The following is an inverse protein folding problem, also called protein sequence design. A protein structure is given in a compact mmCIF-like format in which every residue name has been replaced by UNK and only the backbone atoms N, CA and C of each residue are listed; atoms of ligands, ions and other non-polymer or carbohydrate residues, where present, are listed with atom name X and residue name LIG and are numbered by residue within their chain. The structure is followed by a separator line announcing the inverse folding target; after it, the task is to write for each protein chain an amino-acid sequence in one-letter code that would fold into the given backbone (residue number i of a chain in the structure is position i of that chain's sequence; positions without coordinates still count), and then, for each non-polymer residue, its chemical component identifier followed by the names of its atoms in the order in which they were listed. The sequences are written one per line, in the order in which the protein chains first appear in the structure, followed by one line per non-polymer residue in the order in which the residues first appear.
data_IF_942820198223
#
_entry.id   IF_942820198223
#
_cell.length_a   1.000
_cell.length_b   1.000
_cell.length_c   1.000
_cell.angle_alpha   90.00
_cell.angle_beta   90.00
_cell.angle_gamma   90.00
#
_symmetry.space_group_name_H-M   'P 1'
#
loop_
_entity.id
_entity.type
_entity.pdbx_description
1 polymer ?
#
# COMPACT_ATOMS: atom_id res chain seq x y z
N UNK A 1 21.08 5.79 13.86
CA UNK A 1 20.48 4.37 13.97
C UNK A 1 20.88 3.79 12.41
N UNK A 2 22.07 2.80 12.59
CA UNK A 2 21.55 2.31 11.46
C UNK A 2 20.32 1.02 11.10
N UNK A 3 20.01 0.87 9.91
CA UNK A 3 19.09 0.47 9.29
C UNK A 3 19.57 -1.16 9.64
N UNK A 4 20.74 -1.72 10.23
CA UNK A 4 21.07 -2.90 9.96
C UNK A 4 20.95 -3.74 11.34
N UNK A 5 20.69 -2.66 12.65
CA UNK A 5 20.46 -3.13 13.79
C UNK A 5 19.40 -2.98 13.96
N UNK A 6 18.35 -2.69 13.39
CA UNK A 6 16.56 -2.87 14.08
C UNK A 6 16.15 -4.14 13.37
N UNK A 7 15.66 -4.77 14.48
CA UNK A 7 15.11 -6.09 13.25
C UNK A 7 13.87 -6.06 12.87
N UNK A 8 13.38 -4.72 12.75
CA UNK A 8 11.87 -4.81 12.44
C UNK A 8 12.51 -3.17 11.08
N UNK A 9 13.54 -2.39 10.89
CA UNK A 9 13.89 -2.18 9.63
C UNK A 9 14.36 -3.21 8.77
N UNK A 10 14.79 -3.85 8.95
CA UNK A 10 15.60 -5.16 8.38
C UNK A 10 14.14 -5.81 7.35
N UNK A 11 13.10 -6.21 7.70
CA UNK A 11 11.79 -6.69 7.60
C UNK A 11 11.19 -5.24 6.76
N UNK A 12 11.01 -3.90 7.22
CA UNK A 12 10.60 -2.77 6.14
C UNK A 12 11.69 -3.05 5.37
N UNK A 13 12.87 -3.08 4.99
CA UNK A 13 13.98 -3.00 3.93
C UNK A 13 13.61 -3.92 2.89
N UNK A 14 13.58 -5.25 3.33
CA UNK A 14 12.96 -6.44 2.77
C UNK A 14 11.26 -6.05 1.95
N UNK A 15 10.70 -5.57 2.43
CA UNK A 15 9.12 -5.53 1.93
C UNK A 15 9.14 -4.41 1.01
N UNK A 16 10.45 -3.50 1.19
CA UNK A 16 10.42 -2.10 0.35
C UNK A 16 10.74 -3.31 -1.20
N UNK A 17 12.34 -4.00 -0.78
CA UNK A 17 12.90 -4.40 -2.12
C UNK A 17 11.61 -5.28 -2.77
N UNK A 18 10.73 -6.47 -1.87
CA UNK A 18 10.43 -7.15 -2.81
C UNK A 18 8.82 -6.51 -3.47
N UNK A 19 8.32 -5.52 -2.99
CA UNK A 19 7.75 -4.44 -3.69
C UNK A 19 8.30 -4.17 -5.44
N UNK A 20 9.60 -3.33 -4.77
CA UNK A 20 9.96 -3.24 -6.22
C UNK A 20 10.29 -4.05 -7.16
N UNK A 21 10.92 -5.04 -6.91
CA UNK A 21 11.37 -6.18 -7.49
C UNK A 21 10.13 -6.79 -8.05
N UNK A 22 9.12 -6.98 -7.51
CA UNK A 22 7.69 -7.30 -8.40
C UNK A 22 7.23 -6.45 -9.49
N UNK A 23 7.40 -5.51 -9.20
CA UNK A 23 6.81 -4.37 -9.95
C UNK A 23 7.46 -4.05 -11.01
N UNK A 24 8.93 -4.04 -11.10
CA UNK A 24 10.24 -3.98 -11.88
C UNK A 24 9.98 -4.90 -13.15
N UNK A 25 10.22 -4.61 -14.09
CA UNK A 25 10.08 -5.56 -15.31
C UNK A 25 10.91 -6.25 -15.39
N UNK A 26 10.98 -7.46 -15.95
CA UNK A 26 11.63 -8.95 -15.93
C UNK A 26 11.34 -9.82 -15.10
N UNK A 27 12.25 -11.04 -15.07
CA UNK A 27 11.81 -12.11 -14.32
C UNK A 27 12.33 -12.29 -12.50
N UNK A 28 10.88 -12.30 -11.73
CA UNK A 28 10.88 -12.86 -10.45
C UNK A 28 11.77 -13.71 -9.87
N UNK A 29 12.75 -13.44 -9.00
CA UNK A 29 13.27 -14.56 -8.40
C UNK A 29 13.60 -14.20 -6.70
N UNK A 30 12.94 -15.23 -6.27
CA UNK A 30 13.33 -15.62 -5.08
C UNK A 30 13.68 -17.13 -4.92
N UNK A 31 14.43 -16.67 -3.82
CA UNK A 31 15.58 -18.00 -3.59
C UNK A 31 15.10 -18.17 -2.35
N UNK A 32 16.00 -19.82 -2.27
CA UNK A 32 15.80 -20.37 -0.83
C UNK A 32 15.20 -19.94 0.37
N UNK A 33 13.86 -19.48 0.95
CA UNK A 33 13.86 -18.83 2.31
C UNK A 33 13.45 -17.69 2.48
N UNK A 34 13.92 -17.02 1.29
CA UNK A 34 13.80 -15.36 0.91
C UNK A 34 12.30 -14.89 1.43
N UNK A 35 11.57 -15.67 0.97
CA UNK A 35 10.05 -15.35 1.23
C UNK A 35 9.25 -15.42 2.96
N UNK A 36 9.90 -15.79 3.11
CA UNK A 36 10.28 -15.75 5.03
C UNK A 36 11.26 -15.19 5.72
N UNK A 37 12.27 -14.44 4.67
CA UNK A 37 13.26 -13.85 5.46
C UNK A 37 14.50 -14.35 6.27
N UNK A 38 14.47 -15.41 5.88
CA UNK A 38 15.64 -16.24 6.54
C UNK A 38 17.11 -15.73 6.86
N UNK A 39 17.68 -15.61 7.87
CA UNK A 39 19.17 -15.20 7.85
C UNK A 39 20.09 -16.17 7.63
N UNK A 40 20.14 -16.42 7.61
CA UNK A 40 21.55 -17.97 7.40
C UNK A 40 21.13 -17.76 5.56
N UNK A 41 22.73 -17.76 4.98
CA UNK A 41 22.66 -18.40 3.38
C UNK A 41 22.11 -20.07 3.61
N UNK A 42 21.43 -20.22 2.22
CA UNK A 42 20.99 -21.57 1.79
C UNK A 42 22.06 -22.72 1.51
N UNK A 43 21.66 -23.63 2.41
CA UNK A 43 22.90 -25.13 2.39
C UNK A 43 22.22 -25.93 1.77
N UNK A 44 23.12 -26.61 0.42
CA UNK A 44 22.00 -27.86 0.21
C UNK A 44 22.47 -29.09 1.06
N UNK A 45 23.13 -29.01 2.52
CA UNK A 45 23.21 -30.07 2.98
C UNK A 45 21.96 -29.76 4.74
N UNK A 46 21.33 -28.57 4.86
CA UNK A 46 20.67 -28.44 5.68
C UNK A 46 19.20 -27.96 5.36
N UNK A 47 18.21 -28.51 6.06
CA UNK A 47 16.88 -27.63 5.51
C UNK A 47 16.79 -26.40 6.05
N UNK A 48 15.74 -25.46 5.13
CA UNK A 48 15.56 -24.00 5.74
C UNK A 48 15.13 -24.24 6.78
N UNK A 49 15.76 -22.89 7.63
CA UNK A 49 15.09 -22.51 8.90
C UNK A 49 13.50 -22.22 9.36
N UNK A 50 13.13 -23.11 8.73
CA UNK A 50 11.20 -23.52 8.53
C UNK A 50 10.72 -22.87 10.47
N UNK A 51 11.53 -23.31 11.76
CA UNK A 51 11.06 -22.71 13.02
C UNK A 51 11.10 -21.31 12.96
N UNK A 52 11.35 -20.43 11.94
CA UNK A 52 11.10 -18.95 11.88
C UNK A 52 9.81 -18.54 11.17
N UNK A 53 9.15 -19.23 11.17
CA UNK A 53 8.12 -19.08 10.68
C UNK A 53 6.76 -19.41 12.30
N UNK A 54 7.48 -19.47 13.11
CA UNK A 54 7.03 -19.44 14.73
C UNK A 54 7.25 -17.88 15.03
N UNK A 55 7.68 -17.00 14.36
CA UNK A 55 7.74 -15.88 14.91
C UNK A 55 7.52 -14.85 13.83
N UNK A 56 6.26 -13.69 14.48
CA UNK A 56 5.14 -12.68 13.75
C UNK A 56 6.24 -12.37 12.63
N UNK A 57 7.28 -11.58 12.96
CA UNK A 57 7.81 -10.70 11.37
C UNK A 57 7.88 -11.78 10.35
N UNK A 58 8.17 -13.28 10.78
CA UNK A 58 8.77 -13.61 9.72
C UNK A 58 7.20 -14.24 8.81
N UNK A 59 6.68 -14.19 9.39
CA UNK A 59 5.11 -14.91 9.07
C UNK A 59 4.15 -13.91 8.23
N UNK A 60 4.59 -12.54 9.06
CA UNK A 60 4.02 -11.24 8.47
C UNK A 60 4.37 -11.28 6.82
N UNK A 61 5.98 -11.52 6.24
CA UNK A 61 6.71 -11.47 5.69
C UNK A 61 6.18 -12.44 4.48
N UNK A 62 5.91 -13.10 4.95
CA UNK A 62 5.33 -14.58 3.77
C UNK A 62 4.44 -14.34 3.28
N UNK A 63 3.14 -13.78 4.57
CA UNK A 63 2.24 -12.89 4.01
C UNK A 63 1.87 -12.20 3.12
N UNK A 64 3.21 -11.38 3.10
CA UNK A 64 3.42 -10.16 2.03
C UNK A 64 3.28 -10.83 0.87
N UNK A 65 4.67 -11.65 0.76
CA UNK A 65 5.12 -12.42 -0.39
C UNK A 65 4.04 -13.00 -1.40
N UNK A 66 3.29 -14.07 -0.18
CA UNK A 66 1.70 -14.52 -1.13
C UNK A 66 1.29 -13.31 -1.54
N UNK A 67 0.60 -12.32 -0.96
CA UNK A 67 0.06 -11.19 -1.36
C UNK A 67 0.68 -10.84 -2.62
N UNK A 68 2.13 -10.65 -2.73
CA UNK A 68 2.93 -9.86 -3.87
C UNK A 68 2.51 -11.00 -5.11
N UNK A 69 2.55 -12.19 -4.73
CA UNK A 69 2.20 -13.16 -5.91
C UNK A 69 0.95 -12.98 -6.78
N UNK A 70 -0.28 -13.40 -5.36
CA UNK A 70 -1.51 -12.77 -6.39
C UNK A 70 -1.57 -11.88 -7.11
N UNK A 71 -1.13 -10.87 -6.33
CA UNK A 71 -1.19 -9.40 -6.80
C UNK A 71 -1.06 -9.41 -8.41
N UNK A 72 0.66 -9.93 -8.28
CA UNK A 72 1.30 -9.90 -9.91
C UNK A 72 0.54 -10.88 -11.11
N UNK A 73 -0.48 -12.23 -10.64
CA UNK A 73 -1.20 -12.30 -11.42
C UNK A 73 -2.07 -11.73 -11.48
N UNK A 74 -2.80 -11.20 -10.69
CA UNK A 74 -3.99 -10.43 -10.99
C UNK A 74 -4.43 -9.35 -11.72
N UNK A 75 -2.75 -8.69 -12.15
CA UNK A 75 -2.52 -7.41 -12.76
C UNK A 75 -1.49 -7.36 -13.96
N UNK A 76 -2.00 -7.39 -15.20
CA UNK A 76 -1.57 -8.10 -16.39
C UNK A 76 -0.25 -6.89 -16.68
N UNK A 77 -0.86 -5.84 -16.34
CA UNK A 77 0.63 -4.78 -16.52
C UNK A 77 1.90 -4.93 -16.08
N UNK A 78 2.07 -5.93 -14.76
CA UNK A 78 3.14 -6.38 -14.53
C UNK A 78 4.23 -7.52 -15.31
N UNK A 79 3.17 -8.28 -15.87
CA UNK A 79 3.97 -9.16 -16.77
C UNK A 79 3.20 -9.54 -18.55
N UNK A 80 2.60 -8.16 -18.70
CA UNK A 80 1.80 -8.98 -20.28
C UNK A 80 2.83 -8.07 -21.34
N UNK A 81 3.29 -6.97 -20.86
CA UNK A 81 4.36 -6.04 -21.99
C UNK A 81 5.80 -6.15 -20.92
N UNK A 82 6.26 -7.48 -20.51
CA UNK A 82 7.41 -6.77 -19.65
C UNK A 82 8.67 -6.73 -20.20
N UNK A 83 8.95 -7.01 -21.76
CA UNK A 83 10.23 -6.71 -22.10
C UNK A 83 10.31 -5.68 -23.48
N UNK A 84 9.26 -4.85 -23.25
CA UNK A 84 8.95 -3.71 -24.19
C UNK A 84 9.24 -2.74 -23.46
N UNK A 85 9.91 -1.71 -24.11
CA UNK A 85 9.52 -0.26 -23.03
C UNK A 85 8.41 0.27 -23.48
N UNK A 86 7.15 -0.01 -24.18
CA UNK A 86 5.72 0.20 -23.97
C UNK A 86 5.39 -0.24 -22.90
N UNK A 87 5.54 -1.06 -21.95
CA UNK A 87 4.82 -1.48 -20.69
C UNK A 87 5.66 -0.91 -19.27
N UNK A 88 6.46 -0.14 -19.99
CA UNK A 88 7.54 0.93 -19.02
C UNK A 88 7.33 2.11 -18.83
N UNK A 89 7.24 3.06 -17.82
CA UNK A 89 7.52 4.51 -18.42
C UNK A 89 8.26 4.81 -16.44
N UNK A 90 9.11 5.78 -16.85
CA UNK A 90 9.94 6.04 -15.19
C UNK A 90 8.97 7.50 -15.00
N UNK A 91 8.80 8.06 -14.04
CA UNK A 91 8.18 9.04 -13.44
C UNK A 91 8.86 9.93 -12.95
N UNK A 92 9.39 9.32 -11.74
CA UNK A 92 10.90 9.94 -10.95
C UNK A 92 12.22 9.06 -10.80
N UNK A 93 12.70 9.03 -11.52
CA UNK A 93 14.14 8.11 -12.03
C UNK A 93 14.97 8.30 -10.77
N UNK A 94 15.66 9.76 -10.60
CA UNK A 94 16.86 10.06 -10.15
C UNK A 94 16.57 10.73 -8.53
N UNK A 95 15.31 10.68 -7.84
CA UNK A 95 15.66 11.57 -6.82
C UNK A 95 16.18 11.68 -5.91
N UNK A 96 17.66 11.11 -5.86
CA UNK A 96 18.43 10.52 -4.74
C UNK A 96 18.52 10.86 -3.72
N UNK A 97 18.16 12.62 -3.06
CA UNK A 97 18.23 12.97 -2.16
C UNK A 97 17.15 12.57 -1.48
N UNK A 98 15.73 12.47 -2.05
CA UNK A 98 15.00 11.51 -1.03
C UNK A 98 15.00 9.92 -1.32
N UNK A 99 15.99 9.72 -2.04
CA UNK A 99 15.89 8.24 -2.41
C UNK A 99 14.40 7.48 -2.79
N UNK A 100 13.83 8.25 -3.26
CA UNK A 100 12.50 7.44 -3.62
C UNK A 100 12.08 7.76 -5.49
N UNK A 101 12.19 6.51 -6.07
CA UNK A 101 11.67 6.26 -7.32
C UNK A 101 10.12 5.86 -7.61
N UNK A 102 9.64 6.45 -8.66
CA UNK A 102 8.24 6.17 -9.29
C UNK A 102 8.33 6.07 -10.78
N UNK A 103 7.57 5.23 -11.29
CA UNK A 103 7.34 4.42 -12.45
C UNK A 103 6.04 4.36 -13.05
N UNK A 104 5.51 3.78 -14.23
CA UNK A 104 4.04 3.16 -14.44
C UNK A 104 4.63 1.56 -14.92
N UNK A 105 3.49 1.03 -14.92
CA UNK A 105 3.44 -0.42 -15.58
C UNK A 105 1.97 -0.46 -16.35
N UNK A 106 2.26 -0.76 -17.29
CA UNK A 106 0.81 -0.92 -18.36
C UNK A 106 1.02 -2.75 -18.95
N UNK A 107 -0.38 -1.85 -19.31
CA UNK A 107 -1.16 -3.84 -20.03
C UNK A 107 -1.14 -2.84 -21.44
N UNK A 108 -1.38 -3.93 -22.45
CA UNK A 108 -2.13 -3.32 -23.34
C UNK A 108 -3.28 -3.50 -23.76
N UNK A 109 -4.23 -3.75 -22.94
CA UNK A 109 -5.50 -3.08 -22.57
C UNK A 109 -5.29 -1.37 -22.59
N UNK A 110 -3.97 -0.51 -22.28
CA UNK A 110 -4.25 0.36 -21.43
C UNK A 110 -4.20 0.88 -19.97
N UNK A 111 -4.69 -0.09 -19.22
CA UNK A 111 -4.56 -0.07 -17.92
C UNK A 111 -3.11 0.28 -17.45
N UNK A 112 -3.15 0.98 -16.59
CA UNK A 112 -1.81 1.18 -16.17
C UNK A 112 -2.01 1.38 -14.34
N UNK A 113 -0.32 1.55 -13.80
CA UNK A 113 -0.38 1.06 -12.33
C UNK A 113 0.95 2.40 -12.15
N UNK A 114 0.84 2.82 -11.11
CA UNK A 114 1.56 3.89 -10.69
C UNK A 114 2.47 2.65 -9.45
N UNK A 115 3.33 2.53 -9.68
CA UNK A 115 4.35 2.43 -8.58
C UNK A 115 5.27 3.88 -7.97
N UNK A 116 5.41 3.40 -6.74
CA UNK A 116 6.20 4.51 -6.05
C UNK A 116 6.49 3.76 -4.79
N UNK A 117 8.28 3.78 -4.68
CA UNK A 117 8.94 3.71 -3.88
C UNK A 117 10.19 4.39 -2.81
N UNK A 118 9.92 4.46 -1.43
CA UNK A 118 10.73 5.06 -0.52
C UNK A 118 11.32 4.16 0.05
N UNK A 119 12.47 4.54 -0.33
CA UNK A 119 13.94 3.45 0.00
C UNK A 119 14.54 4.25 1.87
N UNK A 120 13.85 5.71 1.83
CA UNK A 120 14.05 5.94 3.29
C UNK A 120 13.48 5.62 4.49
N UNK A 121 14.17 5.69 5.73
CA UNK A 121 13.34 5.60 7.24
C UNK A 121 12.91 6.59 7.08
N UNK A 122 12.59 7.59 6.52
CA UNK A 122 11.96 9.01 7.01
C UNK A 122 10.44 9.10 6.11
N UNK A 123 9.12 9.14 7.17
CA UNK A 123 8.23 9.80 6.38
C UNK A 123 7.96 10.87 5.70
N UNK A 124 7.83 10.53 4.29
CA UNK A 124 7.59 11.76 3.31
C UNK A 124 6.52 12.37 2.85
N UNK A 125 5.63 13.15 3.78
CA UNK A 125 4.76 13.71 3.71
C UNK A 125 4.31 14.63 2.79
N UNK A 126 3.32 15.05 2.02
CA UNK A 126 3.15 16.28 0.95
C UNK A 126 3.98 15.71 -0.65
N UNK A 127 4.55 14.47 -0.57
CA UNK A 127 5.22 14.22 -1.89
C UNK A 127 4.79 14.31 -3.31
N UNK A 128 4.84 15.00 -4.33
CA UNK A 128 4.27 15.52 -5.11
C UNK A 128 5.16 15.12 -6.38
N UNK A 129 4.38 14.04 -7.23
CA UNK A 129 4.66 13.39 -8.44
C UNK A 129 4.00 13.65 -10.04
N UNK A 130 4.85 13.98 -10.63
CA UNK A 130 3.50 13.67 -11.86
C UNK A 130 2.56 12.49 -12.22
N UNK A 131 1.58 13.15 -13.33
CA UNK A 131 0.26 12.20 -12.69
C UNK A 131 0.13 12.14 -14.98
N UNK A 132 0.17 10.94 -15.04
CA UNK A 132 -0.57 10.55 -16.71
C UNK A 132 -2.10 11.01 -17.51
N UNK A 133 -2.60 10.73 -16.11
CA UNK A 133 -4.11 10.95 -16.32
C UNK A 133 -4.69 11.59 -15.58
N UNK A 134 -5.56 12.73 -15.83
CA UNK A 134 -6.49 13.46 -15.16
C UNK A 134 -7.59 12.31 -14.13
N UNK A 135 -7.97 12.60 -12.70
CA UNK A 135 -8.65 11.73 -12.50
C UNK A 135 -8.43 11.41 -10.75
N UNK A 136 -8.90 10.22 -10.27
CA UNK A 136 -8.93 9.78 -8.68
C UNK A 136 -7.48 8.84 -9.01
N UNK A 137 -6.63 8.64 -8.21
CA UNK A 137 -5.73 7.45 -8.11
C UNK A 137 -6.32 6.63 -6.99
N UNK A 138 -6.25 5.56 -6.91
CA UNK A 138 -6.47 4.74 -5.49
C UNK A 138 -5.34 3.61 -5.33
N UNK A 139 -5.20 3.78 -4.40
CA UNK A 139 -4.11 3.23 -3.56
C UNK A 139 -4.75 1.75 -3.36
N UNK A 140 -4.01 0.50 -3.86
CA UNK A 140 -4.20 -0.97 -4.12
C UNK A 140 -3.52 -1.79 -3.45
N UNK A 141 -2.35 -1.28 -3.26
CA UNK A 141 -1.38 -1.97 -2.36
C UNK A 141 -0.79 -1.18 -1.39
N UNK A 142 -0.13 -1.53 -0.52
CA UNK A 142 1.17 -0.73 1.03
C UNK A 142 1.30 -1.64 1.04
N UNK A 143 3.07 -1.46 1.26
CA UNK A 143 3.90 -2.44 1.30
C UNK A 143 4.47 -2.40 3.24
N UNK A 144 3.67 -1.00 3.95
CA UNK A 144 3.49 -0.73 5.00
C UNK A 144 2.34 -0.97 5.58
N UNK A 145 1.31 -2.23 5.13
CA UNK A 145 0.18 -1.99 5.89
C UNK A 145 0.76 -3.39 7.44
N UNK A 146 -0.40 -3.29 8.51
CA UNK A 146 0.08 -3.52 9.66
C UNK A 146 0.11 -5.61 9.66
N UNK A 147 -1.14 -5.69 8.16
CA UNK A 147 -1.33 -7.01 7.69
C UNK A 147 0.20 -7.99 7.51
N UNK A 148 0.88 -6.97 7.26
CA UNK A 148 2.67 -7.55 6.45
C UNK A 148 3.82 -7.25 7.58
N UNK A 149 3.38 -6.56 8.97
CA UNK A 149 4.11 -6.15 9.65
C UNK A 149 4.67 -4.82 9.74
N UNK A 150 4.13 -3.97 8.94
CA UNK A 150 4.40 -2.53 8.41
C UNK A 150 3.44 -1.62 10.03
N UNK A 151 3.56 -0.35 9.57
CA UNK A 151 3.25 0.79 10.91
C UNK A 151 1.52 0.67 10.52
N UNK A 152 1.09 0.56 9.30
CA UNK A 152 -0.26 0.72 9.16
C UNK A 152 -1.00 2.39 9.36
N UNK A 153 0.01 3.61 9.26
CA UNK A 153 -0.17 4.71 10.11
C UNK A 153 -0.62 5.27 8.82
N UNK A 154 -0.41 5.33 7.55
CA UNK A 154 -0.71 5.91 6.34
C UNK A 154 -1.37 5.28 5.28
N UNK A 155 -2.03 5.95 4.75
CA UNK A 155 -2.85 5.52 3.63
C UNK A 155 -3.49 6.06 2.82
N UNK A 156 -3.38 6.54 1.58
CA UNK A 156 -3.63 7.59 0.29
C UNK A 156 -4.81 6.85 -0.26
N UNK A 157 -5.46 6.21 0.43
CA UNK A 157 -7.20 5.91 -0.16
C UNK A 157 -7.53 6.42 -1.55
N UNK A 158 -7.59 7.92 -1.63
CA UNK A 158 -8.32 8.35 -3.07
C UNK A 158 -7.23 9.49 -3.33
N UNK A 159 -6.28 9.40 -4.35
CA UNK A 159 -5.52 10.67 -4.58
C UNK A 159 -6.45 11.49 -5.85
N UNK A 160 -6.47 12.54 -5.58
CA UNK A 160 -7.44 13.80 -6.99
C UNK A 160 -5.84 14.06 -7.66
N UNK A 161 -5.72 14.24 -8.65
CA UNK A 161 -5.30 15.23 -9.43
C UNK A 161 -5.15 16.57 -9.33
N UNK A 162 -3.97 17.43 -9.37
CA UNK A 162 -3.74 18.65 -9.35
C UNK A 162 -3.78 19.25 -10.90
N UNK A 163 -3.89 20.62 -11.46
CA UNK A 163 -3.61 20.68 -12.45
C UNK A 163 -2.13 21.59 -12.25
N UNK A 164 -1.37 21.30 -12.06
CA UNK A 164 0.23 21.60 -11.93
C UNK A 164 0.86 20.93 -12.51
N UNK A 165 1.75 20.93 -13.72
CA UNK A 165 2.27 20.33 -14.39
C UNK A 165 3.68 19.54 -13.64
N UNK A 166 4.36 18.23 -13.51
CA UNK A 166 5.37 18.29 -12.85
C UNK A 166 5.72 16.62 -13.59
N UNK A 167 7.09 16.39 -13.70
CA UNK A 167 7.92 15.24 -14.27
C UNK A 167 7.32 15.15 -16.01
N UNK A 168 7.21 16.02 -16.27
CA UNK A 168 6.94 15.85 -17.90
C UNK A 168 5.69 15.62 -18.72
N UNK A 169 4.79 15.71 -17.23
CA UNK A 169 3.16 15.83 -17.28
C UNK A 169 2.52 17.34 -16.73
N UNK A 170 1.65 17.29 -17.30
CA UNK A 170 0.17 18.11 -17.64
C UNK A 170 -0.19 17.96 -15.27
N UNK A 171 0.23 17.26 -15.14
CA UNK A 171 -0.61 17.47 -13.69
C UNK A 171 -0.01 16.27 -13.30
N UNK A 172 -0.12 16.98 -11.44
CA UNK A 172 0.37 15.82 -10.74
C UNK A 172 -0.45 15.42 -9.77
N UNK A 173 0.01 14.35 -8.83
CA UNK A 173 -0.66 14.33 -7.56
C UNK A 173 0.44 14.62 -6.21
N UNK A 174 -0.37 14.26 -5.08
CA UNK A 174 0.42 14.84 -3.84
C UNK A 174 -0.21 13.35 -2.75
N UNK A 175 1.12 12.82 -2.71
CA UNK A 175 0.78 11.54 -1.41
C UNK A 175 1.65 11.23 -0.51
N UNK A 176 1.16 10.56 0.64
CA UNK A 176 2.24 10.65 1.73
C UNK A 176 2.92 9.36 1.58
N UNK A 177 4.22 9.16 1.60
CA UNK A 177 5.07 7.75 1.64
C UNK A 177 5.53 7.47 3.10
N UNK A 178 5.24 6.29 3.66
CA UNK A 178 5.61 5.65 4.12
C UNK A 178 7.04 5.39 4.81
N UNK A 179 8.27 5.41 5.42
CA UNK A 179 9.63 4.97 5.89
C UNK A 179 9.29 3.26 5.19
N UNK A 180 10.31 3.58 4.28
CA UNK A 180 10.87 2.26 3.75
C UNK A 180 9.77 1.43 3.23
N UNK A 181 9.26 1.88 1.94
CA UNK A 181 7.84 1.39 1.78
C UNK A 181 7.65 1.62 -0.19
N UNK A 182 6.72 0.92 -0.20
CA UNK A 182 6.44 0.71 -1.79
C UNK A 182 4.96 0.28 -2.16
N UNK A 183 4.35 1.59 -2.77
CA UNK A 183 3.02 2.18 -2.57
C UNK A 183 2.68 1.94 -4.39
N UNK A 184 1.34 1.32 -4.45
CA UNK A 184 0.69 0.86 -5.96
C UNK A 184 -0.50 1.28 -5.96
N UNK A 185 -0.92 2.36 -6.59
CA UNK A 185 -2.15 3.09 -7.54
C UNK A 185 -2.30 2.59 -8.91
N UNK A 186 -3.88 2.52 -8.67
CA UNK A 186 -4.26 2.28 -9.72
C UNK A 186 -4.79 3.69 -10.58
N UNK A 187 -4.38 3.58 -12.18
CA UNK A 187 -4.30 4.64 -12.50
C UNK A 187 -5.97 5.10 -13.15
N UNK A 188 -6.23 6.04 -13.14
CA UNK A 188 -7.69 6.44 -13.65
C UNK A 188 -7.57 6.07 -15.01
N UNK A 189 -8.86 5.58 -15.19
CA UNK A 189 -9.00 5.44 -17.02
C UNK A 189 -9.24 6.18 -18.18
N UNK A 190 -8.66 7.13 -19.21
CA UNK A 190 -8.54 7.86 -19.84
C UNK A 190 -10.06 7.97 -20.42
N UNK A 191 -10.55 9.10 -20.29
CA UNK A 191 -12.34 9.88 -20.21
C UNK A 191 -12.25 9.79 -21.70
N UNK A 192 -12.20 9.16 -22.63
CA UNK A 192 -12.83 8.96 -23.89
C UNK A 192 -13.88 10.13 -23.99
N UNK A 193 -14.40 11.11 -25.02
CA UNK A 193 -14.96 11.96 -25.22
C UNK A 193 -16.29 11.63 -25.48
N UNK A 194 -16.26 9.94 -26.04
CA UNK A 194 -17.34 9.13 -26.26
C UNK A 194 -18.40 8.60 -25.13
N UNK A 195 -17.92 8.09 -24.05
CA UNK A 195 -18.09 8.04 -22.68
C UNK A 195 -18.83 9.22 -21.71
N UNK A 196 -18.08 10.39 -22.38
CA UNK A 196 -18.97 11.91 -21.86
C UNK A 196 -20.15 12.44 -22.29
N UNK A 197 -20.28 11.67 -23.85
CA UNK A 197 -21.58 12.45 -24.00
C UNK A 197 -22.26 10.93 -24.06
N UNK A 198 -22.64 10.25 -23.83
CA UNK A 198 -23.32 9.15 -23.16
C UNK A 198 -23.76 9.27 -22.00
N UNK A 199 -23.39 9.75 -20.96
CA UNK A 199 -23.20 10.22 -19.36
C UNK A 199 -24.29 11.28 -19.36
N UNK A 200 -24.53 12.52 -20.03
CA UNK A 200 -24.91 13.81 -20.30
C UNK A 200 -26.27 13.41 -20.97
N UNK A 201 -26.43 12.26 -21.79
CA UNK A 201 -27.82 12.25 -22.63
C UNK A 201 -28.76 11.15 -21.14
N UNK A 202 -28.04 10.31 -20.45
CA UNK A 202 -28.51 9.59 -19.37
C UNK A 202 -28.88 10.58 -18.63
N UNK A 203 -28.05 11.91 -18.21
CA UNK A 203 -28.81 12.60 -16.78
C UNK A 203 -29.45 13.40 -17.67
N UNK A 204 -29.77 14.10 -18.68
CA UNK A 204 -31.32 14.68 -19.30
C UNK A 204 -32.66 13.89 -19.52
N UNK A 205 -31.97 12.72 -19.60
CA UNK A 205 -33.06 12.30 -20.06
C UNK A 205 -33.66 11.54 -18.36
N UNK A 206 -32.79 11.60 -17.26
CA UNK A 206 -33.11 11.01 -16.19
C UNK A 206 -34.28 12.47 -15.60
N UNK A 207 -33.87 13.99 -16.24
CA UNK A 207 -34.05 15.26 -15.23
C UNK A 207 -35.33 15.62 -16.19
N UNK A 208 -35.57 14.87 -17.54
CA UNK A 208 -37.17 15.17 -17.79
C UNK A 208 -38.44 14.16 -17.75
N UNK A 209 -37.66 13.19 -17.34
CA UNK A 209 -38.61 12.27 -16.71
C UNK A 209 -39.51 12.60 -15.31
N UNK A 210 -38.00 12.92 -14.97
CA UNK A 210 -38.64 13.33 -13.23
C UNK A 210 -39.60 15.15 -13.48
N UNK A 211 -39.34 15.88 -14.44
CA UNK A 211 -40.34 17.03 -14.61
C UNK A 211 -41.16 16.21 -15.10
N UNK A 212 -41.66 15.23 -15.82
CA UNK A 212 -42.75 15.28 -16.21
C UNK A 212 -43.97 14.26 -15.11
N UNK A 213 -42.88 13.36 -14.43
CA UNK A 213 -43.60 12.74 -13.08
C UNK A 213 -44.43 14.09 -11.78
N UNK A 214 -43.62 15.38 -11.87
CA UNK A 214 -44.16 16.41 -11.15
C UNK A 214 -44.74 17.07 -11.56
N UNK A 215 -45.32 17.20 -13.08
CA UNK A 215 -46.04 17.47 -13.84
C UNK A 215 -47.67 17.56 -13.89
N UNK A 216 -47.44 15.87 -14.17
CA UNK A 216 -48.58 14.74 -14.43
C UNK A 216 -49.29 15.20 -12.38
N UNK A 217 -48.41 14.88 -11.46
CA UNK A 217 -48.64 14.85 -9.68
C UNK A 217 -49.29 15.95 -9.30
N UNK A 218 -49.07 17.44 -9.93
CA UNK A 218 -49.76 18.51 -10.21
C UNK A 218 -50.83 18.64 -10.52
N UNK A 219 -51.45 17.96 -11.86
CA UNK A 219 -52.44 18.21 -12.46
C UNK A 219 -53.63 17.29 -11.81
N UNK A 220 -53.36 16.06 -11.37
CA UNK A 220 -53.61 15.14 -10.22
C UNK A 220 -54.28 15.79 -9.05
N UNK A 221 -53.61 16.50 -8.31
CA UNK A 221 -54.08 17.10 -7.34
C UNK A 221 -55.08 18.45 -7.48
N UNK A 222 -55.51 18.93 -8.68
CA UNK A 222 -56.25 19.87 -8.88
C UNK A 222 -58.01 19.52 -8.96
N UNK A 223 -58.11 17.94 -9.16
CA UNK A 223 -59.18 17.32 -9.02
C UNK A 223 -59.99 17.05 -7.90
N UNK A 224 -59.22 17.34 -7.27
CA UNK A 224 -60.32 17.12 -5.45
C UNK A 224 -60.44 17.80 -4.67
N UNK A 225 -61.31 18.96 -4.78
CA UNK A 225 -61.95 19.67 -3.52
C UNK A 225 -63.25 19.82 -4.04
N UNK A 226 -64.45 19.19 -3.52
CA UNK A 226 -65.49 19.38 -2.91
C UNK A 226 -65.86 18.68 -1.76
N UNK A 227 -66.34 19.28 -0.88
CA UNK A 227 -66.61 18.53 0.53
C UNK A 227 -68.11 17.93 0.76
N UNK A 228 -67.64 17.08 1.62
CA UNK A 228 -68.80 16.24 2.09
C UNK A 228 -68.67 15.92 3.33
N UNK A 229 -69.21 16.11 4.70
CA UNK A 229 -70.01 15.32 5.55
C UNK A 229 -69.18 14.74 6.41
N UNK A 230 -68.84 15.08 7.49
CA UNK A 230 -68.15 13.81 8.94
C UNK A 230 -69.61 12.57 8.85
N UNK A 231 -69.39 11.39 9.44
CA UNK A 231 -69.97 11.07 10.85
C UNK A 231 -69.24 10.49 12.10
N UNK A 232 -69.77 10.67 13.16
CA UNK A 232 -68.98 10.33 14.64
C UNK A 232 -68.85 9.08 14.94
N UNK A 233 -67.90 8.63 15.57
CA UNK A 233 -68.16 7.43 16.63
C UNK A 233 -67.31 5.87 16.25
N UNK A 234 -66.82 5.25 16.78
CA UNK A 234 -66.88 4.95 18.54
C UNK A 234 -65.61 4.03 19.01
N UNK A 235 -65.47 4.19 20.25
CA UNK A 235 -63.92 3.56 20.78
C UNK A 235 -64.12 2.07 21.57
N UNK A 236 -63.06 1.56 21.43
CA UNK A 236 -62.81 0.69 22.40
C UNK A 236 -61.06 0.38 22.40
N UNK A 237 -60.53 0.54 23.32
CA UNK A 237 -60.11 0.10 24.40
C UNK A 237 -59.94 -1.51 24.79
N UNK A 238 -58.13 -2.39 24.99
CA UNK A 238 -57.77 -2.53 25.73
C UNK A 238 -56.14 -2.88 25.69
N UNK A 239 -55.37 -2.57 26.41
CA UNK A 239 -55.12 -3.50 27.78
C UNK A 239 -54.11 -4.22 26.99
N UNK A 240 -53.00 -4.68 27.71
CA UNK A 240 -52.09 -4.80 28.85
C UNK A 240 -50.65 -5.30 28.44
N UNK A 241 -49.84 -5.11 29.20
CA UNK A 241 -48.76 -5.62 30.28
C UNK A 241 -47.61 -5.93 29.62
N UNK A 242 -46.31 -5.31 30.08
CA UNK A 242 -45.32 -5.22 31.34
C UNK A 242 -44.66 -6.47 31.01
N UNK A 243 -43.17 -6.27 30.93
CA UNK A 243 -41.99 -7.52 31.16
C UNK A 243 -40.70 -6.47 31.24
N UNK A 244 -40.60 -6.09 32.52
CA UNK A 244 -39.20 -5.89 32.65
C UNK A 244 -38.63 -6.68 33.22
N UNK A 245 -37.04 -7.13 33.03
CA UNK A 245 -36.22 -7.72 33.86
C UNK A 245 -35.12 -6.99 33.16
N UNK A 246 -33.82 -5.97 34.64
CA UNK A 246 -33.31 -5.78 35.78
C UNK A 246 -31.98 -6.38 34.94
N UNK A 247 -30.87 -5.21 34.93
CA UNK A 247 -29.63 -5.23 34.54
C UNK A 247 -28.94 -6.06 35.96
N UNK A 248 -28.01 -6.83 35.33
CA UNK A 248 -26.71 -7.72 36.57
C UNK A 248 -25.18 -7.12 36.52
N UNK A 249 -25.27 -5.89 36.40
CA UNK A 249 -23.92 -5.51 36.81
C UNK A 249 -22.89 -6.76 37.76
N UNK A 250 -22.11 -7.26 36.94
CA UNK A 250 -20.95 -7.66 37.60
C UNK A 250 -19.52 -6.72 37.92
N UNK A 251 -18.88 -6.68 39.20
CA UNK A 251 -17.88 -5.73 39.39
C UNK A 251 -16.71 -6.54 39.59
N UNK A 252 -15.23 -6.18 38.77
CA UNK A 252 -14.13 -7.09 39.05
C UNK A 252 -13.24 -6.29 39.28
N UNK A 253 -13.06 -6.46 40.61
CA UNK A 253 -11.86 -6.05 41.29
C UNK A 253 -11.00 -5.95 40.58
N UNK A 254 -9.41 -4.61 40.76
CA UNK A 254 -7.97 -5.32 40.43
C UNK A 254 -7.15 -6.68 41.01
N UNK A 255 -6.50 -6.83 40.67
CA UNK A 255 -5.57 -8.22 41.35
C UNK A 255 -3.87 -7.71 41.16
N UNK A 256 -3.82 -7.53 42.31
CA UNK A 256 -2.24 -7.32 42.47
C UNK A 256 -1.34 -7.83 41.54
N UNK A 257 -0.07 -6.13 41.41
CA UNK A 257 1.37 -6.21 40.61
C UNK A 257 2.16 -7.36 41.35
N UNK A 258 2.99 -8.21 40.68
CA UNK A 258 3.82 -9.17 41.11
C UNK A 258 5.17 -8.60 40.44
N UNK A 259 6.14 -8.58 41.65
CA UNK A 259 7.47 -7.91 41.46
C UNK A 259 8.36 -8.84 40.05
N UNK A 260 8.98 -7.55 39.62
CA UNK A 260 10.05 -7.66 38.75
C UNK A 260 11.12 -8.54 39.57
N UNK A 261 12.12 -9.35 38.02
CA UNK A 261 13.30 -10.22 38.94
C UNK A 261 14.47 -9.38 38.80
N UNK A 262 15.40 -9.43 39.79
CA UNK A 262 16.61 -8.53 40.00
C UNK A 262 17.73 -8.76 38.60
N UNK A 263 17.78 -7.42 38.27
CA UNK A 263 19.32 -7.56 37.33
C UNK A 263 20.86 -8.38 37.86
N UNK A 264 21.48 -9.18 37.34
CA UNK A 264 22.41 -10.27 37.64
C UNK A 264 23.49 -9.51 37.43
N UNK A 265 24.41 -8.55 37.55
CA UNK A 265 25.63 -7.89 36.99
C UNK A 265 26.75 -8.77 36.99
N UNK A 266 26.91 -8.75 35.23
CA UNK A 266 28.49 -9.47 35.17
C UNK A 266 29.11 -8.60 34.76
N UNK A 267 30.28 -8.22 35.12
CA UNK A 267 31.44 -6.73 34.54
C UNK A 267 31.88 -7.28 33.51
N UNK A 268 32.14 -6.92 32.72
CA UNK A 268 33.16 -7.13 31.44
C UNK A 268 34.40 -7.76 31.71
N UNK A 269 35.14 -8.53 31.23
CA UNK A 269 36.54 -8.94 31.50
C UNK A 269 37.36 -8.00 30.20
N UNK A 270 38.29 -7.04 30.19
CA UNK A 270 39.28 -6.34 29.70
C UNK A 270 39.88 -7.68 28.73
N UNK A 271 39.46 -7.24 27.37
CA UNK A 271 40.04 -7.66 25.91
C UNK A 271 41.23 -6.93 25.68
N UNK A 272 42.50 -8.11 24.95
CA UNK A 272 43.79 -7.64 24.93
C UNK A 272 43.86 -7.10 23.31
N UNK A 273 45.20 -6.22 23.19
CA UNK A 273 45.19 -5.28 22.18
C UNK A 273 45.42 -6.40 21.08
N UNK A 274 44.60 -6.48 20.03
CA UNK A 274 45.77 -7.07 19.03
C UNK A 274 46.84 -6.31 18.14
N UNK A 275 47.98 -7.41 18.54
CA UNK A 275 49.46 -7.11 17.51
C UNK A 275 49.23 -6.87 16.19
N UNK A 276 49.86 -5.62 15.72
CA UNK A 276 49.97 -5.54 14.57
C UNK A 276 50.79 -5.98 13.44
N UNK A 277 50.18 -6.71 12.50
CA UNK A 277 50.59 -7.75 11.74
C UNK A 277 51.33 -6.70 10.67
N UNK A 278 52.48 -7.58 10.15
CA UNK A 278 53.14 -6.55 9.04
C UNK A 278 52.81 -6.36 7.55
N UNK A 279 52.48 -5.73 6.77
CA UNK A 279 52.40 -5.66 5.50
C UNK A 279 53.23 -6.31 4.72
N UNK A 280 52.44 -6.92 3.51
CA UNK A 280 53.77 -7.23 2.46
C UNK A 280 54.25 -6.58 1.84
N UNK A 281 55.67 -6.66 1.01
CA UNK A 281 56.13 -5.51 0.06
C UNK A 281 56.13 -5.98 -0.92
N UNK A 282 55.63 -4.67 -1.75
CA UNK A 282 55.26 -4.40 -3.24
C UNK A 282 56.73 -4.77 -4.37
N UNK A 283 56.39 -6.13 -5.11
CA UNK A 283 57.18 -6.27 -5.98
C UNK A 283 56.47 -5.43 -7.18
N UNK A 284 57.59 -4.37 -7.66
CA UNK A 284 58.07 -3.11 -8.37
C UNK A 284 58.54 -4.28 -9.67
N UNK A 285 58.08 -4.42 -10.75
CA UNK A 285 57.90 -4.99 -12.32
C UNK A 285 58.08 -4.10 -12.80
N UNK A 286 59.72 -4.18 -13.35
CA UNK A 286 60.47 -3.38 -14.33
C UNK A 286 59.79 -3.29 -15.83
N UNK A 287 59.88 -2.53 -16.86
CA UNK A 287 59.38 -2.25 -18.05
C UNK A 287 60.31 -3.21 -18.86
N UNK A 288 59.67 -4.15 -19.76
CA UNK A 288 60.43 -4.25 -20.96
C UNK A 288 60.45 -3.38 -21.94
N UNK A 289 61.59 -3.29 -22.79
CA UNK A 289 61.80 -2.33 -24.00
C UNK A 289 61.32 -3.44 -25.29
N UNK A 290 61.02 -2.61 -26.36
CA UNK A 290 60.75 -3.29 -27.82
C UNK A 290 61.88 -3.71 -28.04
N UNK A 291 61.50 -4.62 -28.83
CA UNK A 291 62.82 -5.13 -29.90
C UNK A 291 62.43 -4.71 -31.14
N UNK A 292 63.12 -4.37 -32.39
CA UNK A 292 62.94 -3.81 -33.44
C UNK A 292 62.74 -5.04 -34.07
#
# INVERSE_FOLDING_TARGET
MCIRDSYEAKFANLRTFFGYMMAHPGKKLLFMGQEFGQFTEWNETKSLDWMLLGYDKHTELQTYVKTLNAFYKEHPAFWQVDYSWEGFQWIVPDDSQQSVIAFLRKDTSGKQILVVCNFNPVLREGYTLGAPVAGSYKEILNSDDAEFGGSGAVHNKAVRTHKKPMHGFEQSITITLPPMSTLYFEVPAKRTRKAAADKTDKAGKKTAAKKAKTAAEKAAAKVVKKPGRKPKAEAAAAEEKSGKKTARKAKVEPEKAEEAPKKCGRKPKAEAEPKAEKAPAKRTRKPKEPKE
#
